data_IF_880719569501
#
_entry.id   IF_880719569501
#
_cell.length_a   1.000
_cell.length_b   1.000
_cell.length_c   1.000
_cell.angle_alpha   90.00
_cell.angle_beta   90.00
_cell.angle_gamma   90.00
#
_symmetry.space_group_name_H-M   'P 1'
#
loop_
_entity.id
_entity.type
_entity.pdbx_description
1 polymer ?
#
# COMPACT_ATOMS: atom_id res chain seq x y z
N UNK A 1 -11.73 -2.76 15.21
CA UNK A 1 -12.20 -1.50 14.48
C UNK A 1 -13.13 -0.64 13.94
N UNK A 2 -14.70 -1.40 14.65
CA UNK A 2 -15.47 -0.93 14.92
C UNK A 2 -16.32 0.24 15.04
N UNK A 3 -16.91 0.82 14.36
CA UNK A 3 -17.08 2.66 15.09
C UNK A 3 -16.16 3.39 14.90
N UNK A 4 -14.49 3.28 14.15
CA UNK A 4 -13.55 3.95 14.13
C UNK A 4 -14.00 4.46 12.61
N UNK A 5 -13.57 6.28 12.25
CA UNK A 5 -13.03 6.51 11.07
C UNK A 5 -11.60 6.77 10.81
N UNK A 6 -11.03 6.14 9.59
CA UNK A 6 -8.94 6.75 9.60
C UNK A 6 -9.53 8.21 9.26
N UNK A 7 -8.26 9.00 9.64
CA UNK A 7 -7.82 10.20 8.95
C UNK A 7 -8.10 10.30 7.64
N UNK A 8 -8.83 11.51 7.20
CA UNK A 8 -9.05 11.71 5.61
C UNK A 8 -10.78 10.97 5.56
N UNK A 9 -11.36 10.01 6.30
CA UNK A 9 -12.30 9.13 5.88
C UNK A 9 -12.19 8.56 4.81
N UNK A 10 -10.75 8.01 4.64
CA UNK A 10 -10.98 6.91 3.06
C UNK A 10 -9.90 5.80 3.85
N UNK A 11 -10.77 5.09 3.76
CA UNK A 11 -10.24 3.28 3.69
C UNK A 11 -9.52 2.45 2.84
N UNK A 12 -9.94 3.44 1.51
CA UNK A 12 -9.15 2.34 0.32
C UNK A 12 -8.48 2.99 -0.19
N UNK A 13 -7.06 3.32 -1.15
CA UNK A 13 -6.47 3.66 -1.49
C UNK A 13 -5.75 3.27 -2.65
N UNK A 14 -5.70 1.91 -2.68
CA UNK A 14 -5.62 1.00 -3.63
C UNK A 14 -6.18 -0.41 -3.91
N UNK A 15 -7.25 -0.44 -4.64
CA UNK A 15 -7.87 -1.75 -5.04
C UNK A 15 -7.60 -2.13 -5.84
N UNK A 16 -7.17 -4.04 -6.07
CA UNK A 16 -6.60 -4.64 -6.71
C UNK A 16 -8.63 -5.51 -7.15
N UNK A 17 -8.51 -5.16 -8.21
CA UNK A 17 -9.83 -5.68 -8.73
C UNK A 17 -9.59 -6.96 -9.51
N UNK A 18 -9.57 -8.34 -9.45
CA UNK A 18 -9.81 -9.36 -10.31
C UNK A 18 -10.83 -9.05 -11.50
N UNK A 19 -10.67 -9.79 -12.79
CA UNK A 19 -11.57 -9.36 -13.69
C UNK A 19 -11.08 -10.73 -14.66
N UNK A 20 -12.65 -11.13 -14.82
CA UNK A 20 -12.58 -12.48 -16.11
C UNK A 20 -13.65 -11.23 -16.64
N UNK A 21 -13.15 -11.96 -17.91
CA UNK A 21 -13.41 -12.02 -19.48
C UNK A 21 -13.88 -12.68 -20.26
N UNK A 22 -15.13 -12.92 -20.30
CA UNK A 22 -15.92 -13.79 -20.97
C UNK A 22 -16.53 -13.45 -22.22
N UNK A 23 -16.61 -12.21 -22.95
CA UNK A 23 -16.96 -11.97 -24.18
C UNK A 23 -15.80 -10.81 -24.56
N UNK A 24 -15.63 -10.19 -25.86
CA UNK A 24 -14.72 -9.30 -26.20
C UNK A 24 -15.48 -7.53 -25.48
N UNK A 25 -16.80 -7.73 -24.76
CA UNK A 25 -16.93 -6.56 -24.30
C UNK A 25 -17.32 -6.99 -22.88
N UNK A 26 -17.29 -8.22 -22.56
CA UNK A 26 -17.77 -8.41 -21.08
C UNK A 26 -16.72 -9.05 -19.55
N UNK A 27 -17.23 -8.44 -18.75
CA UNK A 27 -15.99 -8.35 -17.68
C UNK A 27 -17.11 -8.84 -16.97
N UNK A 28 -16.38 -9.31 -15.99
CA UNK A 28 -16.76 -9.39 -14.45
C UNK A 28 -15.72 -9.60 -13.37
N UNK A 29 -16.17 -9.16 -12.37
CA UNK A 29 -15.22 -9.14 -11.36
C UNK A 29 -15.35 -10.65 -10.43
N UNK A 30 -14.18 -10.87 -10.25
CA UNK A 30 -13.83 -12.27 -9.36
C UNK A 30 -14.04 -12.33 -7.92
N UNK A 31 -12.91 -10.83 -7.82
CA UNK A 31 -12.54 -10.51 -6.53
C UNK A 31 -12.26 -9.46 -6.05
N UNK A 32 -12.08 -8.65 -5.18
CA UNK A 32 -11.39 -7.35 -4.79
C UNK A 32 -10.19 -7.32 -3.79
N UNK A 33 -9.49 -7.45 -3.69
CA UNK A 33 -7.91 -7.06 -3.06
C UNK A 33 -8.05 -5.68 -2.88
N UNK A 34 -8.29 -5.19 -1.18
CA UNK A 34 -8.12 -3.74 -0.75
C UNK A 34 -7.16 -4.25 0.36
N UNK A 35 -6.33 -5.49 1.51
CA UNK A 35 -6.18 -5.59 2.35
C UNK A 35 -4.75 -5.12 1.73
N UNK A 36 -3.58 -5.69 1.14
CA UNK A 36 -2.79 -5.42 0.21
C UNK A 36 -2.93 -5.88 -0.75
N UNK A 37 -3.07 -5.12 -1.94
CA UNK A 37 -3.10 -5.65 -3.28
C UNK A 37 -2.09 -5.67 -3.65
N UNK A 38 -1.58 -6.67 -4.80
CA UNK A 38 0.13 -6.68 -5.00
C UNK A 38 -0.17 -6.86 -6.84
N UNK A 39 0.45 -7.01 -7.42
CA UNK A 39 0.57 -7.58 -8.99
C UNK A 39 1.27 -5.93 -9.73
N UNK A 40 1.29 -4.63 -9.61
CA UNK A 40 1.48 -3.46 -10.19
C UNK A 40 2.90 -3.49 -10.77
N UNK A 41 3.56 -3.76 -10.07
CA UNK A 41 5.22 -4.03 -10.43
C UNK A 41 5.34 -4.60 -11.30
N UNK A 42 5.03 -6.06 -11.49
CA UNK A 42 4.66 -6.57 -12.38
C UNK A 42 4.14 -6.62 -13.68
N UNK A 43 2.85 -5.55 -13.64
CA UNK A 43 2.42 -5.22 -14.89
C UNK A 43 3.23 -4.02 -15.91
N UNK A 44 3.82 -3.49 -14.94
CA UNK A 44 4.92 -1.98 -15.02
C UNK A 44 5.84 -3.05 -16.02
N UNK A 45 6.69 -3.47 -15.04
CA UNK A 45 7.56 -4.31 -15.76
C UNK A 45 7.50 -5.10 -17.33
N UNK A 46 6.34 -5.55 -16.73
CA UNK A 46 5.68 -6.66 -18.67
C UNK A 46 5.50 -5.40 -19.35
N UNK A 47 5.23 -4.72 -19.24
CA UNK A 47 5.15 -3.34 -20.11
C UNK A 47 6.27 -3.25 -21.03
N UNK A 48 7.15 -2.74 -19.92
CA UNK A 48 8.70 -2.26 -20.32
C UNK A 48 8.95 -3.22 -21.30
N UNK A 49 9.00 -4.72 -21.09
CA UNK A 49 9.56 -5.71 -21.62
C UNK A 49 8.75 -5.76 -22.88
N UNK A 50 7.17 -5.90 -22.94
CA UNK A 50 6.52 -5.88 -23.99
C UNK A 50 7.05 -4.58 -25.04
N UNK A 51 7.53 -3.68 -24.60
CA UNK A 51 7.76 -2.88 -25.16
C UNK A 51 8.61 -2.58 -26.05
N UNK A 52 9.95 -3.09 -25.24
CA UNK A 52 11.10 -3.21 -26.06
C UNK A 52 11.45 -4.58 -27.33
N UNK A 53 10.45 -5.57 -26.54
CA UNK A 53 10.78 -6.47 -27.29
C UNK A 53 9.45 -6.71 -28.61
N UNK A 54 8.67 -5.70 -28.78
CA UNK A 54 7.43 -5.96 -29.89
C UNK A 54 7.60 -3.85 -30.23
N UNK A 55 8.74 -2.93 -30.56
CA UNK A 55 8.30 -1.91 -30.53
C UNK A 55 7.52 -1.24 -32.06
N UNK A 56 7.61 -2.27 -33.03
CA UNK A 56 6.53 -1.83 -34.14
C UNK A 56 5.09 -2.18 -33.82
N UNK A 57 5.00 -3.44 -33.07
CA UNK A 57 3.63 -3.47 -32.69
C UNK A 57 3.17 -1.88 -31.83
N UNK A 58 3.98 -1.68 -30.62
CA UNK A 58 3.35 -0.55 -29.93
C UNK A 58 3.06 0.58 -30.97
N UNK A 59 4.02 0.53 -31.62
CA UNK A 59 3.57 1.82 -32.79
C UNK A 59 2.11 2.02 -33.65
N UNK A 60 1.78 0.68 -33.66
CA UNK A 60 1.01 0.58 -34.67
C UNK A 60 -0.54 0.74 -33.30
N UNK A 61 -0.31 0.39 -32.49
CA UNK A 61 -1.53 0.28 -31.32
C UNK A 61 -1.58 0.90 -30.24
N UNK A 62 -2.23 2.09 -30.19
CA UNK A 62 -2.07 2.82 -29.10
C UNK A 62 -2.42 2.46 -28.19
N UNK A 63 -1.66 1.91 -26.95
CA UNK A 63 -1.77 1.36 -25.78
C UNK A 63 -1.39 2.59 -25.25
N UNK A 64 -2.28 3.02 -23.87
CA UNK A 64 -2.40 3.62 -22.77
C UNK A 64 -1.12 3.06 -21.80
N UNK A 65 -0.13 4.06 -21.59
CA UNK A 65 0.90 4.07 -20.87
C UNK A 65 0.74 4.07 -18.96
N UNK A 66 1.23 3.16 -18.12
CA UNK A 66 1.36 3.02 -17.08
C UNK A 66 2.30 3.25 -16.38
N UNK A 67 3.51 4.07 -16.40
CA UNK A 67 4.78 4.55 -16.41
C UNK A 67 4.11 5.45 -15.48
N UNK A 68 3.23 6.24 -15.35
CA UNK A 68 3.14 7.15 -14.17
C UNK A 68 2.76 6.63 -12.77
N UNK A 69 1.67 5.38 -12.87
CA UNK A 69 1.70 5.06 -11.59
C UNK A 69 2.28 4.90 -10.48
N UNK A 70 3.70 5.10 -10.18
CA UNK A 70 4.24 5.55 -9.33
C UNK A 70 4.31 6.82 -8.40
N UNK A 71 4.05 7.42 -9.50
CA UNK A 71 3.82 8.96 -9.20
C UNK A 71 2.70 9.71 -8.90
N UNK A 72 1.26 8.82 -9.40
CA UNK A 72 0.02 8.80 -8.72
C UNK A 72 -0.26 8.29 -7.68
N UNK A 73 0.22 7.34 -7.36
CA UNK A 73 0.04 6.35 -5.89
C UNK A 73 0.89 7.31 -4.93
N UNK A 74 2.36 7.95 -5.14
CA UNK A 74 2.91 9.12 -4.30
C UNK A 74 1.49 9.68 -4.04
N UNK A 75 1.56 10.50 -4.81
CA UNK A 75 0.49 12.02 -4.79
C UNK A 75 -0.84 11.85 -4.21
N UNK A 76 -1.43 10.10 -4.15
CA UNK A 76 -2.58 9.88 -3.49
C UNK A 76 -2.47 9.88 -1.63
N UNK A 77 -0.96 9.09 -1.72
CA UNK A 77 -0.55 8.70 -0.43
C UNK A 77 -0.31 10.05 0.47
N UNK A 78 0.11 10.92 -0.26
CA UNK A 78 0.88 12.48 0.55
C UNK A 78 -0.29 13.51 0.65
N UNK A 79 -1.60 12.97 -0.47
CA UNK A 79 -3.09 13.99 -0.53
C UNK A 79 -3.87 13.04 0.92
N UNK A 80 -3.42 11.85 1.28
CA UNK A 80 -3.88 11.69 3.02
C UNK A 80 -3.21 11.78 3.84
N UNK A 81 -2.69 12.48 3.95
CA UNK A 81 -1.27 13.16 5.46
C UNK A 81 -2.51 14.19 6.28
N UNK A 82 -2.65 13.06 7.11
CA UNK A 82 -3.48 14.07 8.50
C UNK A 82 -3.32 15.14 8.71
N UNK A 83 -1.34 15.77 8.16
CA UNK A 83 -1.35 17.03 8.32
C UNK A 83 -1.25 18.07 6.92
N UNK A 84 -1.68 17.62 6.31
CA UNK A 84 -1.90 18.39 4.60
C UNK A 84 -0.79 19.34 4.27
N UNK A 85 0.24 18.78 4.75
CA UNK A 85 1.17 19.25 4.38
C UNK A 85 2.34 18.97 3.19
N UNK A 86 3.05 20.25 2.55
CA UNK A 86 2.83 20.06 1.24
C UNK A 86 4.44 18.92 1.21
N UNK A 87 4.94 18.49 2.14
CA UNK A 87 6.02 18.12 2.50
C UNK A 87 5.84 16.77 3.10
N UNK A 88 4.72 16.00 3.09
CA UNK A 88 4.11 14.46 3.86
C UNK A 88 5.42 13.90 3.25
N UNK A 89 6.03 13.28 4.61
CA UNK A 89 6.71 12.01 4.90
C UNK A 89 5.93 10.71 4.51
N UNK A 90 6.48 9.98 3.56
CA UNK A 90 5.86 8.54 3.18
C UNK A 90 7.03 7.80 2.99
N UNK A 91 6.19 6.56 3.96
CA UNK A 91 7.35 4.99 3.66
C UNK A 91 6.29 4.07 3.35
N UNK A 92 7.28 2.90 3.31
CA UNK A 92 6.66 1.44 2.45
C UNK A 92 7.10 0.62 3.39
N UNK A 93 5.51 0.11 4.52
CA UNK A 93 6.11 -1.06 5.62
C UNK A 93 6.02 -2.58 4.98
N UNK A 94 7.21 -3.07 4.65
CA UNK A 94 7.67 -4.07 4.52
C UNK A 94 7.13 -5.44 5.66
N UNK A 95 6.76 -6.30 5.27
CA UNK A 95 7.77 -7.96 6.07
C UNK A 95 8.71 -8.29 6.43
N UNK A 96 9.42 -7.42 4.97
CA UNK A 96 10.98 -7.89 4.97
C UNK A 96 11.10 -9.01 3.60
N UNK A 97 12.16 -9.13 3.35
CA UNK A 97 12.98 -9.93 1.75
C UNK A 97 12.11 -11.14 2.35
N UNK A 98 11.94 -11.85 2.94
CA UNK A 98 11.22 -13.66 2.88
C UNK A 98 9.60 -13.39 2.71
N UNK A 99 9.08 -12.20 2.32
CA UNK A 99 7.55 -11.62 1.59
C UNK A 99 7.90 -12.38 0.26
N UNK A 100 6.92 -13.49 -0.37
CA UNK A 100 6.79 -13.45 -1.77
C UNK A 100 6.42 -12.25 -3.08
N UNK A 101 6.35 -11.36 -2.15
CA UNK A 101 5.92 -9.75 -2.82
C UNK A 101 6.81 -8.90 -2.56
N UNK A 102 8.12 -9.25 -1.90
CA UNK A 102 9.12 -7.93 -1.52
C UNK A 102 9.26 -7.24 -2.49
N UNK A 103 9.55 -8.16 -3.64
CA UNK A 103 10.08 -7.31 -5.19
C UNK A 103 8.96 -6.03 -5.39
N UNK A 104 7.62 -6.02 -5.15
CA UNK A 104 6.90 -5.51 -5.55
C UNK A 104 7.39 -4.23 -4.42
N UNK A 105 7.35 -4.33 -3.09
CA UNK A 105 7.59 -3.69 -2.05
C UNK A 105 8.54 -2.57 -2.49
N UNK A 106 10.02 -2.82 -2.84
CA UNK A 106 11.15 -2.48 -2.64
C UNK A 106 11.15 -1.61 -4.52
N UNK A 107 10.41 -2.38 -5.36
CA UNK A 107 10.27 -1.82 -6.53
C UNK A 107 9.73 -0.77 -6.71
N UNK A 108 8.37 -0.51 -5.83
CA UNK A 108 7.55 0.68 -5.65
C UNK A 108 8.30 1.85 -5.00
N UNK A 109 8.93 1.24 -3.89
CA UNK A 109 9.32 2.52 -2.75
C UNK A 109 10.29 3.21 -4.00
N UNK A 110 11.15 1.81 -4.57
CA UNK A 110 12.25 3.06 -5.61
C UNK A 110 11.25 3.92 -6.37
N UNK A 111 10.66 3.99 -7.14
CA UNK A 111 9.71 4.30 -7.93
C UNK A 111 9.17 5.43 -7.03
N UNK A 112 8.74 5.16 -6.33
CA UNK A 112 7.71 6.34 -5.93
C UNK A 112 9.37 7.43 -5.17
N UNK A 113 10.22 7.26 -4.87
CA UNK A 113 11.40 7.73 -4.38
C UNK A 113 11.30 7.79 -2.65
N UNK A 114 10.73 6.97 -2.40
CA UNK A 114 10.39 6.85 -0.38
C UNK A 114 11.07 5.52 -0.02
N UNK A 115 11.14 5.60 1.15
CA UNK A 115 12.00 4.95 2.28
C UNK A 115 11.18 3.70 2.35
N UNK A 116 11.62 2.25 2.25
CA UNK A 116 11.35 0.71 2.01
C UNK A 116 11.79 0.49 4.15
N UNK A 117 10.83 0.50 4.74
CA UNK A 117 11.39 0.34 5.92
C UNK A 117 10.37 -1.31 6.76
N UNK A 118 11.20 -1.96 7.37
CA UNK A 118 10.63 -3.17 8.38
C UNK A 118 10.35 -2.07 9.75
N UNK A 119 9.77 -3.49 10.63
CA UNK A 119 9.58 -2.68 11.92
C UNK A 119 10.36 -2.84 12.96
N UNK A 120 11.70 -3.55 12.83
CA UNK A 120 12.57 -2.97 13.61
C UNK A 120 13.21 -1.85 13.10
N UNK A 121 12.95 -0.57 11.84
CA UNK A 121 13.33 0.64 11.61
C UNK A 121 12.32 1.72 12.00
N UNK A 122 11.29 1.45 12.93
CA UNK A 122 10.08 2.13 13.16
C UNK A 122 10.18 2.40 14.54
N UNK A 123 10.03 3.12 15.45
CA UNK A 123 9.68 3.43 16.87
C UNK A 123 8.27 4.31 17.11
N UNK A 124 8.03 4.47 17.97
CA UNK A 124 6.68 5.45 18.12
C UNK A 124 7.95 6.53 19.25
N UNK A 125 7.29 7.74 18.80
CA UNK A 125 8.28 8.82 19.64
C UNK A 125 7.34 10.01 19.67
N UNK A 126 7.19 9.95 21.08
CA UNK A 126 5.59 11.66 21.25
C UNK A 126 4.64 11.30 20.47
N UNK A 127 4.08 10.12 20.69
CA UNK A 127 2.45 9.95 19.79
C UNK A 127 2.70 9.98 18.27
N UNK A 128 4.22 9.69 18.15
CA UNK A 128 4.28 9.67 16.35
C UNK A 128 5.32 8.32 16.43
N UNK A 129 4.75 7.78 14.84
CA UNK A 129 5.93 6.65 13.96
C UNK A 129 6.76 7.34 13.93
N UNK A 130 7.91 7.24 14.09
CA UNK A 130 9.72 7.97 13.41
C UNK A 130 10.19 6.61 12.75
N UNK A 131 10.75 6.94 11.27
CA UNK A 131 11.61 5.78 11.12
C UNK A 131 12.96 6.26 11.40
N UNK A 132 14.28 5.35 12.16
CA UNK A 132 15.79 5.60 11.96
C UNK A 132 16.21 6.03 10.61
N UNK A 133 17.27 6.74 10.81
CA UNK A 133 17.80 7.25 9.77
C UNK A 133 19.08 7.54 10.22
N UNK A 134 20.13 7.99 9.32
CA UNK A 134 21.82 7.99 9.84
C UNK A 134 21.64 9.08 10.24
N UNK A 135 20.41 9.76 10.12
CA UNK A 135 21.00 11.26 10.86
C UNK A 135 20.01 11.68 12.07
N UNK A 136 19.55 10.77 12.46
CA UNK A 136 18.83 10.31 13.62
C UNK A 136 17.43 9.40 13.17
N UNK A 137 16.03 10.26 14.14
CA UNK A 137 14.91 9.97 14.00
C UNK A 137 14.27 10.67 12.28
N UNK A 138 13.48 10.38 11.78
CA UNK A 138 12.21 11.06 10.71
C UNK A 138 10.89 10.56 11.01
N UNK A 139 9.97 11.55 11.38
CA UNK A 139 8.58 11.17 11.58
C UNK A 139 7.88 10.67 10.00
N UNK A 140 6.99 9.53 10.33
CA UNK A 140 6.61 9.65 9.31
C UNK A 140 4.45 9.94 9.23
N UNK A 141 4.52 10.52 8.31
CA UNK A 141 2.78 11.04 8.15
C UNK A 141 2.06 9.71 7.25
N UNK A 142 2.40 9.22 6.61
CA UNK A 142 1.96 7.91 5.81
C UNK A 142 2.46 6.95 5.52
N UNK A 143 1.95 5.91 5.63
CA UNK A 143 2.47 4.57 5.76
C UNK A 143 1.89 3.49 4.89
N UNK A 144 2.36 3.67 4.20
CA UNK A 144 1.90 2.43 2.76
C UNK A 144 2.65 1.02 3.88
N UNK A 145 1.83 0.79 3.97
CA UNK A 145 1.85 -0.91 4.31
C UNK A 145 1.17 -1.88 3.33
N UNK A 146 2.65 -3.00 3.71
CA UNK A 146 2.38 -4.46 3.37
C UNK A 146 2.68 -5.48 4.08
N UNK A 147 2.06 -5.26 5.12
CA UNK A 147 1.99 -6.55 6.76
C UNK A 147 0.58 -6.35 5.93
N UNK A 148 -0.26 -7.59 6.81
CA UNK A 148 -1.62 -7.69 6.94
C UNK A 148 -1.82 -7.73 8.77
N UNK A 149 -2.99 -6.70 8.45
CA UNK A 149 -3.58 -6.42 9.51
C UNK A 149 -3.82 -7.41 11.12
N UNK A 150 -3.26 -8.46 10.88
CA UNK A 150 -2.84 -9.28 11.93
C UNK A 150 -1.85 -8.92 12.37
N UNK A 151 -0.82 -9.02 11.84
CA UNK A 151 0.81 -8.39 12.19
C UNK A 151 1.02 -7.59 12.34
N UNK A 152 0.53 -6.15 12.12
CA UNK A 152 0.62 -4.91 12.21
C UNK A 152 1.04 -4.28 13.35
N UNK A 153 -0.12 -4.80 14.61
CA UNK A 153 0.49 -3.91 15.58
C UNK A 153 0.14 -5.39 16.75
N UNK A 154 1.56 -5.78 17.32
CA UNK A 154 1.73 -6.98 18.41
C UNK A 154 1.01 -6.27 19.98
N UNK A 155 0.66 -5.24 20.19
CA UNK A 155 -0.12 -5.30 21.11
C UNK A 155 -1.66 -5.46 21.04
N UNK A 156 -2.40 -5.16 20.00
CA UNK A 156 -3.59 -4.90 19.61
C UNK A 156 -4.24 -6.20 18.68
N UNK A 157 -3.21 -6.89 17.95
CA UNK A 157 -3.34 -8.19 16.91
C UNK A 157 -2.44 -9.46 17.83
N UNK A 158 -1.38 -9.73 17.12
CA UNK A 158 -0.94 -10.82 17.31
C UNK A 158 -0.02 -10.80 18.33
N UNK A 159 0.59 -11.27 19.96
CA UNK A 159 1.15 -10.73 20.37
C UNK A 159 2.77 -11.52 19.97
N UNK A 160 2.70 -12.47 19.13
CA UNK A 160 3.96 -13.08 18.78
C UNK A 160 3.93 -12.16 17.35
N UNK A 161 3.49 -11.16 16.98
CA UNK A 161 4.06 -10.54 15.59
C UNK A 161 5.66 -9.72 15.61
N UNK A 162 6.58 -9.81 15.07
CA UNK A 162 8.04 -9.64 14.68
C UNK A 162 7.80 -8.35 13.43
N UNK A 163 6.87 -8.42 12.91
CA UNK A 163 6.30 -7.77 11.56
C UNK A 163 5.91 -6.19 11.41
N UNK A 164 5.44 -5.92 12.56
CA UNK A 164 4.46 -4.83 12.93
C UNK A 164 5.13 -4.18 14.17
N UNK A 165 4.40 -2.96 14.08
CA UNK A 165 5.52 -1.88 14.94
C UNK A 165 4.10 -1.58 16.19
N UNK A 166 4.49 -2.12 17.94
CA UNK A 166 4.05 -1.93 19.26
C UNK A 166 3.57 -0.62 19.10
N UNK A 167 2.37 -0.59 19.13
CA UNK A 167 1.58 0.37 19.43
C UNK A 167 1.37 1.42 18.79
N UNK A 168 1.17 1.21 17.10
CA UNK A 168 0.80 1.92 15.90
C UNK A 168 -0.40 2.40 16.16
N UNK A 169 -1.32 0.89 16.33
CA UNK A 169 -2.98 1.05 16.43
C UNK A 169 -3.34 2.15 17.01
N UNK A 170 -2.65 2.75 18.58
CA UNK A 170 -3.01 3.97 19.54
C UNK A 170 -2.63 5.57 18.75
N UNK A 171 -1.25 5.44 18.00
CA UNK A 171 -0.77 6.42 16.92
C UNK A 171 -2.15 6.61 15.42
N UNK A 172 -2.60 5.60 15.13
CA UNK A 172 -3.13 5.81 13.91
C UNK A 172 -4.28 6.36 14.87
N UNK A 173 -5.69 5.61 15.81
CA UNK A 173 -6.36 5.97 16.28
C UNK A 173 -6.43 7.46 16.64
N UNK A 174 -5.62 7.76 17.16
CA UNK A 174 -4.93 10.03 17.33
C UNK A 174 -4.96 10.33 16.13
N UNK A 175 -5.18 9.64 15.13
CA UNK A 175 -5.03 11.02 13.56
C UNK A 175 -4.05 11.54 13.38
N UNK A 176 -2.94 10.64 14.11
CA UNK A 176 -1.52 11.19 13.54
C UNK A 176 -0.58 11.02 13.17
N UNK A 177 -1.32 9.71 11.68
CA UNK A 177 -0.38 9.10 10.87
C UNK A 177 -1.66 8.10 9.96
N UNK A 178 -1.48 8.27 8.20
CA UNK A 178 -2.29 7.84 7.78
C UNK A 178 -2.00 6.28 7.55
N UNK A 179 -2.52 5.51 7.80
CA UNK A 179 -2.41 3.94 7.03
C UNK A 179 -3.21 3.17 5.94
N UNK A 180 -2.46 2.92 4.73
CA UNK A 180 -3.07 2.81 3.61
C UNK A 180 -2.45 1.43 3.06
N UNK A 181 -3.29 0.98 2.91
CA UNK A 181 -5.28 0.91 3.01
C UNK A 181 -5.47 0.51 4.65
N UNK A 182 -6.42 1.48 5.19
CA UNK A 182 -6.91 1.39 6.41
C UNK A 182 -7.14 -0.18 6.53
N UNK A 183 -6.25 -0.07 7.94
CA UNK A 183 -6.93 -1.70 8.99
C UNK A 183 -7.89 -1.82 8.96
N UNK A 184 -8.51 -3.47 8.71
CA UNK A 184 -9.64 -3.53 8.59
C UNK A 184 -10.74 -3.88 7.17
N UNK A 185 -9.85 -3.12 6.67
CA UNK A 185 -10.44 -3.23 5.07
C UNK A 185 -10.18 -4.34 4.37
N UNK A 186 -9.61 -5.85 4.91
CA UNK A 186 -9.19 -7.00 4.13
C UNK A 186 -10.82 -7.72 4.36
N UNK A 187 -11.83 -7.04 5.44
CA UNK A 187 -13.33 -7.66 5.46
C UNK A 187 -13.88 -7.78 3.73
N UNK A 188 -13.60 -6.98 2.61
CA UNK A 188 -13.93 -7.02 1.37
C UNK A 188 -13.09 -7.66 0.72
N UNK A 189 -11.96 -8.14 1.13
CA UNK A 189 -11.43 -9.52 0.55
C UNK A 189 -12.16 -10.76 0.24
N UNK A 190 -13.25 -10.56 1.19
CA UNK A 190 -13.43 -11.84 1.59
C UNK A 190 -14.77 -12.37 0.42
N UNK A 191 -14.72 -12.99 -0.39
CA UNK A 191 -15.59 -13.75 -1.41
C UNK A 191 -16.74 -14.12 -1.53
N UNK A 192 -17.29 -13.62 0.06
CA UNK A 192 -18.43 -14.10 0.31
C UNK A 192 -19.66 -12.26 0.21
N UNK A 193 -18.49 -11.23 0.52
CA UNK A 193 -19.08 -10.16 -0.11
C UNK A 193 -19.60 -9.67 -0.86
N UNK A 194 -18.89 -10.64 -2.44
CA UNK A 194 -19.28 -10.49 -3.56
C UNK A 194 -20.68 -10.88 -4.01
N UNK A 195 -21.21 -11.97 -2.87
CA UNK A 195 -21.91 -12.55 -3.05
C UNK A 195 -23.34 -11.91 -2.44
N UNK A 196 -23.24 -11.02 -1.93
CA UNK A 196 -24.29 -10.13 -1.17
C UNK A 196 -24.37 -8.84 -1.76
N UNK A 197 -23.38 -8.72 -2.65
CA UNK A 197 -23.26 -7.20 -3.28
C UNK A 197 -24.14 -7.31 -5.00
#
# INVERSE_FOLDING_TARGET
>A
MIGFTPPSGIYTHIAGIDLVRTSEKEFFVLEDNVRTPSGVSYMIENRETMYNMFPELFSKIKVRSVTEYPAKLLKALKASSPQLLNDSTVAVLTPGMYNSAYFEHSFLADQMGVELVESQDLQIIDGRVAMRTTQGFKIIDVLYRRVDDMFLDPLSFNENSALGVPGIMDVYKSGTITIANAPGTGIADDKACLLYT
#
